data_IF_648364971462
#
_entry.id   IF_648364971462
#
_cell.length_a   1.000
_cell.length_b   1.000
_cell.length_c   1.000
_cell.angle_alpha   90.00
_cell.angle_beta   90.00
_cell.angle_gamma   90.00
#
_symmetry.space_group_name_H-M   'P 1'
#
loop_
_entity.id
_entity.type
_entity.pdbx_description
1 polymer ?
#
# COMPACT_ATOMS: atom_id res chain seq x y z
N UNK A 1 -2.96 -5.30 11.68
CA UNK A 1 -2.29 -4.14 13.02
C UNK A 1 -1.35 -5.24 13.19
N UNK A 2 -1.66 -6.20 14.38
CA UNK A 2 -0.70 -6.87 15.09
C UNK A 2 0.44 -7.51 14.62
N UNK A 3 0.55 -7.90 12.83
CA UNK A 3 1.34 -8.41 12.98
C UNK A 3 2.96 -7.22 12.29
N UNK A 4 2.13 -5.86 11.88
CA UNK A 4 3.27 -5.05 11.92
C UNK A 4 3.67 -4.31 13.59
N UNK A 5 2.79 -4.76 14.19
CA UNK A 5 3.16 -4.51 15.52
C UNK A 5 4.51 -5.54 16.02
N UNK A 6 4.35 -6.36 15.54
CA UNK A 6 4.74 -7.44 16.36
C UNK A 6 6.49 -7.82 15.12
N UNK A 7 6.38 -7.08 14.09
CA UNK A 7 7.29 -7.09 12.87
C UNK A 7 8.65 -5.65 13.37
N UNK A 8 7.72 -5.05 14.10
CA UNK A 8 8.24 -3.57 14.76
C UNK A 8 9.03 -4.20 15.71
N UNK A 9 8.77 -4.50 16.67
CA UNK A 9 9.02 -5.11 18.12
C UNK A 9 10.13 -5.97 17.81
N UNK A 10 10.21 -6.98 16.98
CA UNK A 10 11.08 -7.77 16.92
C UNK A 10 12.64 -7.03 16.38
N UNK A 11 11.92 -6.11 14.99
CA UNK A 11 13.34 -5.44 14.93
C UNK A 11 13.87 -4.69 16.55
N UNK A 12 13.14 -3.73 17.06
CA UNK A 12 13.36 -3.06 18.25
C UNK A 12 14.56 -4.32 19.39
N UNK A 13 13.90 -5.24 19.43
CA UNK A 13 14.21 -5.92 20.19
C UNK A 13 15.33 -6.70 19.69
N UNK A 14 15.85 -6.84 18.68
CA UNK A 14 17.18 -7.47 18.18
C UNK A 14 18.24 -6.53 17.97
N UNK A 15 18.06 -4.69 17.34
CA UNK A 15 18.87 -3.92 17.23
C UNK A 15 17.84 -2.61 17.96
N UNK A 16 18.05 -2.88 19.51
CA UNK A 16 17.78 -1.93 20.24
C UNK A 16 18.57 -0.21 20.09
N UNK A 17 18.12 0.58 19.77
CA UNK A 17 18.25 1.74 19.67
C UNK A 17 18.46 2.43 17.81
N UNK A 18 17.83 1.78 17.36
CA UNK A 18 17.88 2.26 15.90
C UNK A 18 16.22 2.86 16.04
N UNK A 19 16.54 3.78 14.71
CA UNK A 19 14.98 4.56 14.63
C UNK A 19 14.49 3.90 13.49
N UNK A 20 12.80 3.66 13.85
CA UNK A 20 12.09 2.90 13.01
C UNK A 20 11.06 3.70 12.27
N UNK A 21 11.45 3.42 10.46
CA UNK A 21 10.25 4.62 9.73
C UNK A 21 9.28 3.08 9.62
N UNK A 22 8.11 3.11 9.17
CA UNK A 22 7.32 2.49 8.35
C UNK A 22 7.10 3.36 6.81
N UNK A 23 7.00 1.73 6.29
CA UNK A 23 6.82 2.35 4.52
C UNK A 23 5.60 1.75 4.22
N UNK A 24 4.54 2.04 4.03
CA UNK A 24 3.32 0.66 3.60
C UNK A 24 2.81 1.53 2.41
N UNK A 25 2.66 0.63 1.39
CA UNK A 25 2.12 1.00 -0.22
C UNK A 25 1.00 0.23 0.32
N UNK A 26 -0.18 0.64 -0.40
CA UNK A 26 -1.99 0.34 -0.71
C UNK A 26 -2.12 -0.50 0.72
N UNK A 27 -2.55 -1.56 0.79
CA UNK A 27 -3.03 -2.29 1.90
C UNK A 27 -2.12 -2.14 3.03
N UNK A 28 -0.76 -2.08 2.81
CA UNK A 28 0.41 -2.17 3.41
C UNK A 28 0.25 -0.89 4.21
N UNK A 29 -0.12 0.32 3.48
CA UNK A 29 -0.43 1.72 4.23
C UNK A 29 -1.41 1.81 5.07
N UNK A 30 -2.37 1.31 4.67
CA UNK A 30 -3.78 0.87 5.56
C UNK A 30 -3.23 0.59 6.55
N UNK A 31 -2.65 -0.58 6.57
CA UNK A 31 -2.72 -1.01 8.07
C UNK A 31 -1.54 -0.18 8.90
N UNK A 32 -0.77 -0.25 8.26
CA UNK A 32 0.67 1.13 9.00
C UNK A 32 -0.24 1.55 9.37
N UNK A 33 -0.79 2.82 8.77
CA UNK A 33 -1.91 4.05 9.04
C UNK A 33 -2.65 3.55 10.52
N UNK A 34 -3.25 2.48 10.58
CA UNK A 34 -4.09 2.09 11.66
C UNK A 34 -2.94 1.38 12.77
N UNK A 35 -2.49 0.95 12.36
CA UNK A 35 -1.13 0.58 13.81
C UNK A 35 -0.80 1.79 14.65
N UNK A 36 -0.12 2.63 13.59
CA UNK A 36 0.67 3.87 14.23
C UNK A 36 -0.62 4.89 14.93
N UNK A 37 -1.73 5.06 14.37
CA UNK A 37 -2.77 5.71 15.11
C UNK A 37 -3.24 5.38 16.51
N UNK A 38 -3.45 4.28 16.14
CA UNK A 38 -4.26 3.06 17.45
C UNK A 38 -2.68 3.30 18.47
N UNK A 39 -1.50 3.29 18.26
CA UNK A 39 -0.28 3.22 18.77
C UNK A 39 0.90 3.85 18.48
N UNK A 40 0.73 5.43 18.86
CA UNK A 40 1.75 6.54 18.57
C UNK A 40 3.16 6.62 18.51
N UNK A 41 3.89 5.80 19.50
CA UNK A 41 4.85 5.35 19.66
C UNK A 41 5.64 4.08 18.71
N UNK A 42 4.32 3.67 17.92
CA UNK A 42 5.27 2.49 17.41
C UNK A 42 6.25 2.29 16.36
N UNK A 43 6.52 3.93 15.75
CA UNK A 43 7.53 3.76 15.03
C UNK A 43 7.38 6.01 14.88
N UNK A 44 8.38 6.06 14.43
CA UNK A 44 9.19 7.29 14.08
C UNK A 44 8.77 7.96 13.22
N UNK A 45 8.54 7.76 11.85
CA UNK A 45 7.88 7.68 10.63
C UNK A 45 7.18 6.88 9.86
N UNK A 46 6.17 7.56 9.43
CA UNK A 46 5.67 6.62 8.29
C UNK A 46 5.35 7.01 6.84
N UNK A 47 5.22 6.60 6.27
CA UNK A 47 5.07 6.69 4.73
C UNK A 47 3.87 5.90 4.12
N UNK A 48 3.63 6.73 3.70
CA UNK A 48 2.01 6.29 2.73
C UNK A 48 2.29 5.97 1.21
N UNK A 49 2.60 4.96 0.81
CA UNK A 49 2.60 4.55 -0.92
C UNK A 49 1.30 4.63 -1.50
N UNK A 50 0.62 5.34 -2.49
CA UNK A 50 -0.57 5.67 -2.73
C UNK A 50 -1.44 4.98 -1.95
N UNK A 51 -1.94 5.51 -1.01
CA UNK A 51 -2.99 5.40 -0.21
C UNK A 51 -2.77 6.55 1.04
N UNK A 52 -4.23 6.25 1.07
CA UNK A 52 -4.98 7.55 2.16
C UNK A 52 -5.60 6.76 3.00
N UNK A 53 -6.40 7.76 4.01
CA UNK A 53 -7.45 7.59 4.88
C UNK A 53 -8.74 7.06 4.00
N UNK A 54 -9.19 8.02 3.27
CA UNK A 54 -9.78 7.96 1.78
C UNK A 54 -9.79 6.94 0.83
N UNK A 55 -10.11 6.17 0.57
CA UNK A 55 -9.96 5.26 -0.54
C UNK A 55 -11.36 5.35 -2.00
N UNK A 56 -10.69 5.89 -2.99
CA UNK A 56 -11.79 6.13 -4.29
C UNK A 56 -12.31 4.86 -4.76
N UNK A 57 -13.76 4.56 -4.53
CA UNK A 57 -14.81 3.36 -4.91
C UNK A 57 -13.86 2.57 -5.98
N UNK A 58 -14.22 3.54 -7.31
CA UNK A 58 -13.69 3.22 -8.68
C UNK A 58 -12.18 2.62 -8.78
N UNK A 59 -11.29 3.08 -8.28
CA UNK A 59 -10.06 2.48 -7.73
C UNK A 59 -9.76 1.24 -7.23
N UNK A 60 -10.29 1.45 -5.94
CA UNK A 60 -10.90 -0.15 -5.31
C UNK A 60 -11.21 -1.50 -5.63
N UNK A 61 -11.95 -0.61 -6.52
CA UNK A 61 -12.96 -2.47 -7.20
C UNK A 61 -11.73 -2.93 -7.94
N UNK A 62 -11.18 -1.66 -9.49
CA UNK A 62 -10.54 -1.74 -10.47
C UNK A 62 -9.50 -2.53 -9.40
N UNK A 63 -8.63 -2.65 -8.25
CA UNK A 63 -7.58 -3.40 -8.11
C UNK A 63 -7.86 -4.53 -7.53
N UNK A 64 -9.25 -4.98 -7.01
CA UNK A 64 -10.13 -6.22 -6.38
C UNK A 64 -9.95 -7.02 -7.69
N UNK A 65 -10.73 -6.46 -9.00
CA UNK A 65 -10.81 -7.16 -9.65
C UNK A 65 -9.78 -7.67 -10.80
N UNK A 66 -8.59 -6.97 -11.04
CA UNK A 66 -7.08 -7.08 -11.07
C UNK A 66 -6.64 -8.37 -10.35
N UNK A 67 -6.69 -8.01 -8.83
CA UNK A 67 -6.58 -9.09 -7.61
C UNK A 67 -7.32 -10.49 -8.35
N UNK A 68 -8.20 -10.38 -8.21
CA UNK A 68 -9.50 -11.16 -8.65
C UNK A 68 -9.17 -12.31 -10.11
N UNK A 69 -8.29 -11.52 -10.74
CA UNK A 69 -7.89 -12.05 -12.29
C UNK A 69 -7.51 -13.53 -12.14
N UNK A 70 -7.40 -14.48 -13.29
CA UNK A 70 -6.73 -15.50 -13.31
C UNK A 70 -7.54 -16.37 -12.01
N UNK A 71 -8.72 -16.99 -11.54
CA UNK A 71 -9.03 -17.52 -9.90
C UNK A 71 -8.44 -19.12 -10.17
N UNK A 72 -8.03 -19.62 -11.43
CA UNK A 72 -7.50 -20.72 -11.51
C UNK A 72 -5.88 -20.52 -12.41
N UNK A 73 -5.43 -19.67 -11.55
CA UNK A 73 -4.47 -19.26 -12.36
C UNK A 73 -4.04 -18.88 -14.00
N UNK A 74 -2.87 -18.85 -14.33
CA UNK A 74 -2.23 -18.68 -16.07
C UNK A 74 -1.56 -19.57 -16.21
N UNK A 75 -1.59 -19.63 -17.68
CA UNK A 75 -1.51 -20.97 -18.34
C UNK A 75 0.28 -20.93 -18.37
N UNK A 76 0.53 -19.45 -18.66
CA UNK A 76 2.07 -18.97 -18.94
C UNK A 76 2.71 -17.94 -18.52
N UNK A 77 3.39 -17.55 -17.94
CA UNK A 77 4.24 -15.84 -18.03
C UNK A 77 3.52 -14.80 -19.12
N UNK A 78 3.29 -15.37 -20.14
CA UNK A 78 3.49 -14.42 -21.30
C UNK A 78 1.64 -13.85 -21.50
N UNK A 79 0.75 -15.31 -20.62
CA UNK A 79 -0.40 -14.79 -19.96
C UNK A 79 -1.29 -13.58 -18.77
N UNK A 80 0.02 -14.19 -18.04
CA UNK A 80 0.23 -13.10 -16.87
C UNK A 80 0.25 -11.72 -17.33
N UNK A 81 1.44 -11.29 -17.99
CA UNK A 81 1.88 -10.70 -18.56
C UNK A 81 0.98 -9.47 -19.53
N UNK A 82 0.17 -10.18 -20.12
CA UNK A 82 -1.07 -9.43 -20.74
C UNK A 82 -2.51 -9.09 -19.95
N UNK A 83 -2.44 -9.66 -18.84
CA UNK A 83 -3.36 -9.31 -17.77
C UNK A 83 -2.61 -8.34 -17.03
N UNK A 84 -1.28 -7.84 -16.56
CA UNK A 84 -1.01 -7.04 -15.65
C UNK A 84 -0.61 -5.64 -16.63
N UNK A 85 -0.46 -6.19 -18.24
CA UNK A 85 -0.74 -4.63 -18.93
C UNK A 85 -1.63 -4.16 -19.08
N UNK A 86 -2.48 -4.79 -19.45
CA UNK A 86 -4.15 -4.15 -19.55
C UNK A 86 -4.26 -3.64 -18.26
N UNK A 87 -3.91 -4.07 -17.36
CA UNK A 87 -3.96 -3.03 -15.57
C UNK A 87 -3.48 -2.04 -15.68
N UNK A 88 -1.92 -1.89 -16.34
CA UNK A 88 -1.37 -0.57 -16.78
C UNK A 88 -0.76 -0.51 -18.19
N UNK A 89 -1.79 -0.34 -18.64
CA UNK A 89 -1.76 0.03 -20.33
C UNK A 89 -0.76 1.78 -20.39
N UNK A 90 -0.23 2.58 -19.58
CA UNK A 90 1.05 3.30 -19.88
C UNK A 90 2.37 2.78 -19.43
N UNK A 91 2.21 1.53 -18.82
CA UNK A 91 3.66 0.60 -18.49
C UNK A 91 4.21 0.03 -19.88
N UNK A 92 5.48 0.10 -20.13
CA UNK A 92 5.87 -1.41 -21.22
C UNK A 92 5.64 -1.90 -20.72
N UNK A 93 5.32 -2.99 -21.87
CA UNK A 93 5.61 -4.23 -21.62
C UNK A 93 6.89 -4.80 -21.03
N UNK A 94 7.18 -5.67 -20.13
CA UNK A 94 8.52 -6.10 -19.84
C UNK A 94 9.28 -7.06 -20.82
N UNK A 95 10.17 -7.05 -21.15
CA UNK A 95 10.62 -8.38 -22.80
C UNK A 95 11.11 -9.21 -21.82
N UNK A 96 11.45 -9.18 -20.37
CA UNK A 96 12.20 -10.50 -19.83
C UNK A 96 11.18 -10.37 -18.61
N UNK A 97 10.11 -11.64 -18.50
CA UNK A 97 8.91 -11.60 -17.56
C UNK A 97 9.64 -12.85 -16.41
N UNK A 98 11.03 -12.94 -16.26
CA UNK A 98 11.20 -13.57 -15.36
C UNK A 98 11.37 -13.30 -13.84
N UNK A 99 10.66 -11.52 -14.20
CA UNK A 99 10.34 -10.86 -12.70
C UNK A 99 9.22 -11.01 -12.28
N UNK A 100 8.79 -11.67 -12.91
CA UNK A 100 6.52 -12.05 -12.37
C UNK A 100 7.18 -13.05 -11.78
N UNK A 101 7.83 -14.00 -11.58
CA UNK A 101 8.29 -15.10 -10.74
C UNK A 101 8.09 -14.55 -9.16
N UNK A 102 8.75 -13.28 -9.15
CA UNK A 102 8.90 -12.96 -7.85
C UNK A 102 7.66 -12.47 -7.36
N UNK A 103 6.17 -12.32 -8.06
CA UNK A 103 4.66 -12.55 -7.74
C UNK A 103 4.39 -13.62 -8.13
N UNK A 104 4.16 -14.57 -8.75
CA UNK A 104 4.03 -15.79 -9.01
C UNK A 104 4.44 -16.91 -8.22
N UNK A 105 3.80 -18.35 -8.97
CA UNK A 105 3.97 -19.98 -7.83
C UNK A 105 3.23 -20.48 -8.76
N UNK A 106 4.43 -21.06 -9.50
CA UNK A 106 3.82 -22.25 -10.32
C UNK A 106 3.13 -23.26 -9.24
N UNK A 107 2.25 -24.19 -9.60
CA UNK A 107 1.68 -25.31 -8.89
C UNK A 107 0.66 -25.86 -10.12
N UNK A 108 0.71 -27.19 -10.39
CA UNK A 108 -0.34 -28.16 -10.98
C UNK A 108 -0.10 -27.20 -12.20
N UNK A 109 1.46 -27.06 -13.14
CA UNK A 109 1.10 -26.83 -13.99
C UNK A 109 1.08 -25.24 -14.78
N UNK A 110 0.36 -24.90 -13.52
CA UNK A 110 -0.23 -23.45 -13.65
C UNK A 110 0.68 -22.14 -12.94
N UNK A 111 0.69 -20.61 -13.26
CA UNK A 111 0.87 -19.71 -12.34
C UNK A 111 -0.21 -18.75 -11.78
N UNK A 112 0.11 -19.13 -10.37
CA UNK A 112 -1.12 -18.61 -9.40
C UNK A 112 0.09 -17.79 -8.54
N UNK A 113 -0.95 -15.94 -8.46
CA UNK A 113 -0.66 -15.30 -7.41
C UNK A 113 -0.15 -15.74 -6.68
N UNK A 114 0.58 -14.91 -5.78
CA UNK A 114 1.71 -15.60 -4.60
C UNK A 114 0.57 -15.30 -3.31
N UNK A 115 0.06 -14.43 -3.36
CA UNK A 115 -1.22 -13.76 -2.09
C UNK A 115 -2.12 -14.49 -1.54
N UNK A 116 -2.44 -14.94 -0.31
CA UNK A 116 -3.80 -15.49 0.01
C UNK A 116 -5.10 -15.09 -0.91
N UNK A 117 -5.79 -15.83 -1.40
CA UNK A 117 -6.89 -15.70 -2.15
C UNK A 117 -7.66 -14.86 -1.36
N UNK A 118 -7.94 -15.22 0.47
CA UNK A 118 -8.77 -14.84 1.70
C UNK A 118 -8.53 -13.33 1.72
N UNK A 119 -7.95 -12.60 1.12
CA UNK A 119 -7.95 -11.34 1.34
C UNK A 119 -8.69 -11.13 0.49
N UNK A 120 -8.64 -11.29 -0.60
CA UNK A 120 -9.82 -10.81 -2.27
C UNK A 120 -11.31 -11.68 -1.97
N UNK A 121 -11.81 -12.54 -1.04
CA UNK A 121 -12.88 -13.44 -1.22
C UNK A 121 -12.69 -13.94 1.05
N UNK A 122 -13.35 -12.99 1.40
CA UNK A 122 -13.02 -13.20 3.10
C UNK A 122 -14.59 -13.81 2.90
N UNK A 123 -14.61 -14.93 3.97
CA UNK A 123 -15.43 -16.24 3.33
C UNK A 123 -16.75 -15.45 4.46
N UNK A 124 -16.61 -14.24 5.13
CA UNK A 124 -17.89 -13.61 6.07
C UNK A 124 -18.58 -12.40 5.15
N UNK A 125 -18.03 -11.93 3.69
CA UNK A 125 -18.56 -11.23 2.93
C UNK A 125 -19.81 -11.35 2.90
N UNK A 126 -20.27 -12.58 2.78
CA UNK A 126 -21.66 -12.59 2.40
C UNK A 126 -22.56 -12.84 3.50
N UNK A 127 -21.78 -12.23 5.34
CA UNK A 127 -22.83 -12.46 5.80
C UNK A 127 -22.87 -10.87 7.08
N UNK A 128 -22.43 -10.28 5.87
CA UNK A 128 -23.09 -8.55 6.65
C UNK A 128 -22.77 -7.66 5.33
N UNK A 129 -24.16 -7.87 4.89
CA UNK A 129 -24.30 -6.78 3.85
C UNK A 129 -24.34 -5.47 3.55
N UNK A 130 -25.17 -5.53 5.20
CA UNK A 130 -25.27 -4.22 5.21
C UNK A 130 -24.12 -3.15 5.90
N UNK A 131 -23.39 -3.74 6.66
CA UNK A 131 -22.16 -2.99 6.94
C UNK A 131 -20.56 -3.35 6.14
N UNK A 132 -20.72 -2.49 4.63
CA UNK A 132 -19.44 -2.74 4.07
C UNK A 132 -18.01 -3.11 5.17
N UNK A 133 -16.96 -4.15 5.13
CA UNK A 133 -16.28 -3.79 5.56
C UNK A 133 -15.19 -3.12 5.32
N UNK A 134 -15.45 -1.84 4.11
CA UNK A 134 -14.58 -0.78 3.64
C UNK A 134 -15.24 0.40 4.30
N UNK A 135 -16.38 0.07 4.90
CA UNK A 135 -16.85 1.54 5.80
C UNK A 135 -16.50 1.55 7.24
N UNK A 136 -16.25 0.00 7.83
CA UNK A 136 -15.44 -0.15 9.09
C UNK A 136 -14.13 0.30 9.17
N UNK A 137 -13.20 -0.31 8.40
CA UNK A 137 -12.03 0.05 8.16
C UNK A 137 -11.91 1.72 7.79
N UNK A 138 -12.65 2.46 6.90
CA UNK A 138 -12.46 4.29 6.48
C UNK A 138 -12.88 4.49 7.77
N UNK A 139 -13.73 4.00 8.66
CA UNK A 139 -14.28 4.98 10.18
C UNK A 139 -12.93 4.50 11.05
N UNK A 140 -12.28 3.52 11.03
CA UNK A 140 -11.20 2.68 12.02
C UNK A 140 -10.19 3.58 11.15
N UNK A 141 -10.11 3.66 10.40
CA UNK A 141 -8.92 4.82 9.64
C UNK A 141 -8.39 5.93 10.05
N UNK A 142 -9.84 6.81 10.26
CA UNK A 142 -10.26 7.97 10.05
C UNK A 142 -9.95 8.15 12.07
N UNK A 143 -10.16 7.72 13.03
CA UNK A 143 -9.75 7.77 14.13
C UNK A 143 -8.48 7.39 14.29
N UNK A 144 -7.76 6.26 13.52
CA UNK A 144 -6.25 6.37 14.07
C UNK A 144 -5.53 7.74 13.22
N UNK A 145 -6.05 8.17 12.08
CA UNK A 145 -5.27 9.12 11.49
C UNK A 145 -5.29 10.45 12.19
N UNK A 146 -6.11 10.61 13.51
CA UNK A 146 -6.25 11.92 14.22
C UNK A 146 -5.44 11.46 15.48
N UNK A 147 -5.08 10.20 15.47
CA UNK A 147 -3.94 10.03 16.80
C UNK A 147 -2.37 9.90 16.30
N UNK A 148 -2.23 10.00 15.42
CA UNK A 148 -0.99 10.33 14.80
C UNK A 148 -0.19 11.45 15.10
N UNK A 149 0.87 11.46 15.48
CA UNK A 149 2.25 12.43 16.15
C UNK A 149 3.18 11.98 15.06
N UNK A 150 3.85 11.19 14.43
CA UNK A 150 4.73 11.18 14.01
C UNK A 150 4.63 11.50 12.46
N UNK A 151 5.73 12.04 12.24
CA UNK A 151 5.84 13.07 10.81
C UNK A 151 4.86 11.46 9.62
N UNK A 152 4.33 12.36 8.89
CA UNK A 152 3.94 11.56 7.79
C UNK A 152 4.46 12.00 5.93
N UNK A 153 4.49 11.11 5.18
CA UNK A 153 4.88 11.51 3.65
C UNK A 153 3.70 10.80 3.05
N UNK A 154 2.72 11.32 2.46
CA UNK A 154 2.08 10.72 1.45
C UNK A 154 2.62 10.64 -0.09
N UNK A 155 3.28 9.77 -0.16
CA UNK A 155 3.93 9.61 -1.93
C UNK A 155 2.81 9.49 -3.10
N UNK A 156 1.87 9.90 -3.87
CA UNK A 156 0.57 9.95 -4.06
C UNK A 156 1.00 9.83 -5.67
N UNK A 157 0.75 8.61 -6.67
CA UNK A 157 0.64 8.67 -8.44
C UNK A 157 -0.52 10.01 -8.47
N UNK A 158 -0.16 11.27 -9.94
CA UNK A 158 -0.63 11.77 -9.73
C UNK A 158 -1.59 11.19 -10.71
N UNK A 159 -1.78 10.21 -11.33
CA UNK A 159 -2.81 9.45 -12.05
C UNK A 159 -3.54 8.55 -11.51
N UNK A 160 -3.56 8.35 -10.13
CA UNK A 160 -4.15 7.44 -9.16
C UNK A 160 -5.54 7.64 -9.32
N UNK A 161 -5.64 6.75 -9.35
CA UNK A 161 -7.73 6.44 -9.50
C UNK A 161 -8.21 5.81 -7.78
N UNK A 162 -6.52 5.59 -7.19
CA UNK A 162 -7.17 5.19 -5.69
C UNK A 162 -6.96 6.01 -4.67
N UNK A 163 -6.52 7.00 -4.57
CA UNK A 163 -6.08 8.60 -3.50
C UNK A 163 -6.50 10.00 -4.77
N UNK A 164 -7.35 10.60 -4.71
CA UNK A 164 -8.26 11.21 -5.55
C UNK A 164 -7.41 12.60 -4.59
N UNK A 165 -7.78 13.40 -5.43
CA UNK A 165 -7.37 15.06 -4.43
C UNK A 165 -8.46 15.56 -3.10
N UNK A 166 -9.69 14.61 -3.15
CA UNK A 166 -10.30 15.07 -2.20
C UNK A 166 -10.07 14.03 -1.21
N UNK A 167 -9.09 13.08 -1.54
CA UNK A 167 -8.17 12.22 -0.56
C UNK A 167 -7.23 12.81 -0.02
N UNK A 168 -6.50 13.04 -0.78
CA UNK A 168 -6.05 14.43 0.03
C UNK A 168 -6.21 15.55 1.03
N UNK A 169 -6.89 15.85 0.25
CA UNK A 169 -7.51 17.25 1.53
C UNK A 169 -7.65 16.50 2.67
N UNK A 170 -8.88 15.95 2.65
CA UNK A 170 -9.04 14.78 4.10
C UNK A 170 -7.65 14.33 4.80
N UNK A 171 -7.19 13.74 4.29
CA UNK A 171 -5.76 13.25 4.91
C UNK A 171 -4.97 14.55 5.34
N UNK A 172 -5.01 15.47 4.77
CA UNK A 172 -4.54 17.06 5.59
C UNK A 172 -5.47 17.91 6.61
N UNK A 173 -6.44 17.65 6.55
CA UNK A 173 -7.75 17.80 7.82
C UNK A 173 -6.99 16.86 8.90
N UNK A 174 -7.37 15.45 8.79
CA UNK A 174 -7.19 14.58 9.93
C UNK A 174 -5.54 14.67 10.30
N UNK A 175 -4.46 14.71 9.79
CA UNK A 175 -3.08 14.61 9.67
C UNK A 175 -2.34 15.87 9.21
N UNK A 176 -3.10 17.38 10.39
CA UNK A 176 -2.38 18.24 9.16
C UNK A 176 -0.95 18.60 8.95
N UNK A 177 -0.14 17.89 9.94
CA UNK A 177 1.58 17.52 9.52
C UNK A 177 1.66 16.97 8.49
N UNK A 178 1.37 16.16 7.74
CA UNK A 178 1.36 15.06 6.96
C UNK A 178 1.50 16.05 6.13
N UNK A 179 3.19 15.72 4.74
CA UNK A 179 3.57 16.44 3.74
C UNK A 179 2.84 15.21 2.42
N UNK A 180 2.90 16.21 1.66
CA UNK A 180 2.96 15.16 0.35
C UNK A 180 2.94 15.45 -0.92
N UNK A 181 3.47 14.70 -1.57
CA UNK A 181 4.35 14.34 -3.14
C UNK A 181 3.84 13.98 -3.97
N UNK A 182 3.52 14.80 -5.27
CA UNK A 182 2.45 13.90 -5.89
C UNK A 182 4.15 13.54 -7.16
N UNK A 183 3.89 12.20 -7.73
CA UNK A 183 4.59 11.75 -8.68
C UNK A 183 3.90 11.56 -9.76
N UNK A 184 4.57 12.72 -10.65
CA UNK A 184 4.00 12.51 -11.92
C UNK A 184 3.64 11.35 -12.83
N UNK A 185 2.98 11.39 -13.93
CA UNK A 185 3.15 10.08 -14.77
C UNK A 185 2.59 9.03 -14.13
N UNK A 186 2.36 8.96 -12.66
CA UNK A 186 2.60 7.25 -12.03
C UNK A 186 1.12 7.28 -11.65
N UNK A 187 0.63 6.71 -12.02
CA UNK A 187 -0.80 5.86 -11.30
C UNK A 187 -0.58 4.90 -9.78
N UNK A 188 -1.44 4.13 -9.73
CA UNK A 188 -1.37 3.23 -8.46
C UNK A 188 -0.40 2.97 -8.19
N UNK A 189 0.60 1.90 -8.92
CA UNK A 189 2.05 1.89 -9.27
C UNK A 189 3.16 2.56 -8.46
N UNK A 190 3.32 3.53 -7.98
CA UNK A 190 4.21 4.37 -7.97
C UNK A 190 5.58 4.52 -7.64
N UNK A 191 5.88 3.20 -7.08
CA UNK A 191 7.12 2.73 -7.07
C UNK A 191 7.58 2.02 -7.92
N UNK A 192 7.07 1.50 -8.66
CA UNK A 192 7.35 0.58 -9.91
C UNK A 192 6.85 1.48 -11.08
N UNK A 193 6.43 2.90 -10.87
CA UNK A 193 6.34 3.42 -12.57
C UNK A 193 7.50 4.33 -12.58
N UNK A 194 8.06 5.28 -11.71
CA UNK A 194 9.00 6.02 -11.44
C UNK A 194 9.79 5.49 -9.88
N UNK A 195 10.48 4.68 -9.93
CA UNK A 195 11.37 4.51 -9.16
C UNK A 195 12.49 5.17 -8.39
N UNK A 196 12.93 6.17 -9.23
CA UNK A 196 14.17 7.16 -9.30
C UNK A 196 13.67 8.77 -8.44
N UNK A 197 12.44 8.57 -8.70
CA UNK A 197 11.88 9.68 -8.08
C UNK A 197 11.04 9.35 -6.77
N UNK A 198 10.69 8.17 -6.60
CA UNK A 198 10.23 7.43 -5.38
C UNK A 198 11.06 7.81 -4.16
N UNK A 199 11.99 6.79 -4.86
CA UNK A 199 13.27 6.59 -3.91
C UNK A 199 14.17 7.75 -3.52
N UNK A 200 14.33 8.98 -4.66
CA UNK A 200 14.47 10.17 -3.82
C UNK A 200 13.58 10.57 -3.06
N UNK A 201 12.30 11.04 -3.10
CA UNK A 201 11.89 11.94 -2.16
C UNK A 201 11.99 10.84 -0.63
N UNK A 202 11.75 9.32 -0.96
CA UNK A 202 11.48 8.86 0.26
C UNK A 202 12.84 8.67 1.35
N UNK A 203 14.15 8.53 0.27
CA UNK A 203 15.31 9.38 1.24
C UNK A 203 15.49 10.40 1.94
N UNK A 204 15.64 11.39 0.98
CA UNK A 204 15.17 13.19 1.77
C UNK A 204 14.53 13.26 2.93
N UNK A 205 13.05 12.19 2.58
CA UNK A 205 12.03 12.21 3.77
C UNK A 205 12.50 11.34 5.07
N UNK A 206 13.23 10.93 5.07
CA UNK A 206 13.68 9.96 6.04
C UNK A 206 15.00 10.36 6.50
N UNK A 207 15.44 10.93 5.72
CA UNK A 207 16.93 11.81 6.36
C UNK A 207 16.53 13.08 7.27
N UNK A 208 15.50 13.62 7.38
CA UNK A 208 14.81 14.98 7.80
C UNK A 208 13.87 14.12 8.56
N UNK A 209 13.30 13.07 8.62
CA UNK A 209 11.93 12.73 9.67
C UNK A 209 12.40 11.76 10.59
N UNK A 210 13.59 11.18 10.75
CA UNK A 210 14.12 10.11 11.78
C UNK A 210 15.32 10.78 12.32
N UNK A 211 15.25 10.63 13.79
CA UNK A 211 16.37 11.16 14.67
C UNK A 211 17.40 9.96 14.78
N UNK A 212 18.56 9.88 13.99
CA UNK A 212 19.88 8.98 14.51
C UNK A 212 20.36 8.93 15.88
N UNK A 213 19.76 8.47 16.91
CA UNK A 213 20.72 8.19 18.22
C UNK A 213 21.99 7.59 18.09
N UNK A 214 23.15 8.60 17.84
CA UNK A 214 24.70 8.18 17.74
C UNK A 214 24.88 7.91 18.87
#
# INVERSE_FOLDING_TARGET
TEDVRNMINHVRERDPGLGVAVVGASLGGKVALIAMGEDPDLAQALVLVDIAVRVEVSGGRRVRDFMRSAPNGFASLEEASEVISAYNPHRPRPKNLDGLKKNLRLRDGRWHWHWDPRVMFPADAETHPDTPISAVIYERSKIAARSITAPVLLVRGKESDVVSDAGVAEMRELIPHAEVVDVREAGHMVAGDDNDVFTANLLDYLDNSIEYHS
#
